data_IF_069801864930
#
_entry.id   IF_069801864930
#
_cell.length_a   1.000
_cell.length_b   1.000
_cell.length_c   1.000
_cell.angle_alpha   90.00
_cell.angle_beta   90.00
_cell.angle_gamma   90.00
#
_symmetry.space_group_name_H-M   'P 1'
#
loop_
_entity.id
_entity.type
_entity.pdbx_description
1 polymer ?
#
# COMPACT_ATOMS: atom_id res chain seq x y z
N UNK A 1 -2.36 4.91 -7.74
CA UNK A 1 -1.62 5.68 -6.63
C UNK A 1 -0.03 6.03 -7.76
N UNK A 2 0.07 7.19 -6.86
CA UNK A 2 1.23 8.08 -7.61
C UNK A 2 2.40 7.98 -6.51
N UNK A 3 3.81 7.84 -7.16
CA UNK A 3 4.83 8.18 -6.42
C UNK A 3 5.46 9.41 -6.71
N UNK A 4 6.56 9.62 -5.39
CA UNK A 4 7.19 11.31 -5.92
C UNK A 4 8.59 10.39 -6.09
N UNK A 5 9.56 12.05 -6.47
CA UNK A 5 10.61 11.00 -7.34
C UNK A 5 11.84 11.17 -6.10
N UNK A 6 11.24 11.49 -4.76
CA UNK A 6 12.11 11.25 -3.54
C UNK A 6 11.48 10.74 -2.82
N UNK A 7 12.08 9.70 -1.83
CA UNK A 7 10.63 8.45 -0.69
C UNK A 7 10.59 10.35 0.27
N UNK A 8 9.28 10.20 0.86
CA UNK A 8 8.21 11.04 1.83
C UNK A 8 9.34 10.86 2.96
N UNK A 9 9.04 11.58 3.75
CA UNK A 9 9.32 11.64 5.12
C UNK A 9 8.54 10.66 6.15
N UNK A 10 7.33 10.04 5.59
CA UNK A 10 6.10 9.06 6.06
C UNK A 10 6.21 7.81 5.59
N UNK A 11 7.42 7.96 4.30
CA UNK A 11 7.79 6.38 4.16
C UNK A 11 9.01 6.41 5.10
N UNK A 12 9.32 7.19 4.81
CA UNK A 12 11.12 6.60 5.67
C UNK A 12 11.13 6.35 7.15
N UNK A 13 9.83 7.06 7.90
CA UNK A 13 9.83 6.92 9.16
C UNK A 13 8.66 5.50 9.40
N UNK A 14 7.84 4.96 8.22
CA UNK A 14 7.09 3.96 8.63
C UNK A 14 8.43 2.89 8.35
N UNK A 15 9.31 2.95 7.75
CA UNK A 15 9.88 1.66 7.53
C UNK A 15 10.73 1.87 8.63
N UNK A 16 11.58 2.91 9.58
CA UNK A 16 12.20 3.19 10.56
C UNK A 16 11.24 2.72 11.33
N UNK A 17 10.05 2.82 11.68
CA UNK A 17 9.60 2.09 12.76
C UNK A 17 9.09 0.64 12.65
N UNK A 18 8.59 0.25 11.71
CA UNK A 18 8.83 -1.15 11.44
C UNK A 18 9.73 -2.30 11.64
N UNK A 19 11.10 -1.19 11.44
CA UNK A 19 12.46 -2.25 11.64
C UNK A 19 12.37 -2.01 13.23
N UNK A 20 12.06 -1.41 13.94
CA UNK A 20 11.67 -1.43 15.76
C UNK A 20 10.43 -1.94 16.26
N UNK A 21 10.08 -2.39 15.52
CA UNK A 21 8.62 -3.38 15.94
C UNK A 21 7.20 -2.12 16.42
N UNK A 22 7.12 -0.90 16.06
CA UNK A 22 5.79 0.09 17.00
C UNK A 22 4.68 -0.59 15.90
N UNK A 23 3.88 -0.91 16.65
CA UNK A 23 2.64 -1.59 15.46
C UNK A 23 1.87 -0.38 15.90
N UNK A 24 1.02 -0.57 14.24
CA UNK A 24 0.14 0.71 13.68
C UNK A 24 -0.36 1.61 14.55
N UNK A 25 -1.51 0.74 15.74
CA UNK A 25 -2.57 1.17 16.56
C UNK A 25 -1.98 1.76 17.88
N UNK A 26 -0.22 1.92 18.35
CA UNK A 26 0.17 2.81 19.14
C UNK A 26 0.69 4.03 18.39
N UNK A 27 -0.13 4.78 18.34
CA UNK A 27 -0.17 6.09 18.19
C UNK A 27 0.48 6.82 18.73
N UNK A 28 0.48 6.66 20.05
CA UNK A 28 1.71 7.76 21.20
C UNK A 28 3.22 7.21 20.61
N UNK A 29 3.15 6.24 20.72
CA UNK A 29 5.05 5.92 19.92
C UNK A 29 5.10 6.22 18.50
N UNK A 30 4.49 6.22 17.81
CA UNK A 30 4.25 6.77 16.46
C UNK A 30 4.76 7.97 16.20
N UNK A 31 3.71 9.00 17.64
CA UNK A 31 3.77 10.73 16.83
C UNK A 31 5.32 11.02 18.02
N UNK A 32 5.22 10.41 19.29
CA UNK A 32 6.75 10.26 19.61
C UNK A 32 7.94 10.17 18.37
N UNK A 33 8.09 8.94 17.92
CA UNK A 33 8.89 8.71 16.97
C UNK A 33 8.76 9.60 15.66
N UNK A 34 7.48 10.38 14.95
CA UNK A 34 7.65 10.91 14.15
C UNK A 34 8.59 12.32 14.52
N UNK A 35 8.50 12.66 15.95
CA UNK A 35 8.95 14.00 16.41
C UNK A 35 10.49 14.35 16.46
N UNK A 36 11.39 12.97 16.79
CA UNK A 36 12.53 13.05 16.69
C UNK A 36 13.32 12.67 15.66
N UNK A 37 13.00 12.90 14.64
CA UNK A 37 14.08 12.53 13.55
C UNK A 37 13.85 13.32 12.47
N UNK A 38 15.27 14.18 12.36
CA UNK A 38 15.64 14.74 10.94
C UNK A 38 16.10 14.04 10.19
N UNK A 39 15.94 13.85 8.40
CA UNK A 39 16.48 13.01 7.76
C UNK A 39 17.04 13.89 6.49
N UNK A 40 18.44 13.22 6.07
CA UNK A 40 18.63 13.99 4.76
C UNK A 40 18.95 12.59 3.87
N UNK A 41 18.07 12.75 2.34
CA UNK A 41 18.06 12.07 1.69
C UNK A 41 19.23 12.88 0.55
N UNK A 42 20.04 11.53 0.11
CA UNK A 42 20.87 11.84 -1.36
C UNK A 42 20.21 11.15 -2.17
N UNK A 43 19.67 11.55 -3.44
CA UNK A 43 18.96 11.16 -4.63
C UNK A 43 20.33 9.90 -5.76
N UNK A 44 19.77 9.52 -6.48
CA UNK A 44 20.41 8.91 -7.71
C UNK A 44 20.18 10.20 -8.60
N UNK A 45 21.84 10.09 -9.11
CA UNK A 45 21.79 11.44 -10.31
C UNK A 45 20.86 11.11 -11.65
N UNK A 46 20.59 9.41 -11.74
CA UNK A 46 19.62 9.17 -12.89
C UNK A 46 18.34 8.25 -12.36
N UNK A 47 17.27 8.73 -11.81
CA UNK A 47 16.02 8.08 -11.85
C UNK A 47 15.52 7.44 -13.29
N UNK A 48 14.67 6.23 -13.13
CA UNK A 48 14.12 5.18 -13.76
C UNK A 48 12.75 5.45 -13.00
N UNK A 49 11.62 5.90 -13.68
CA UNK A 49 10.07 5.39 -13.87
C UNK A 49 9.66 4.67 -14.49
N UNK A 50 8.75 4.00 -13.37
CA UNK A 50 7.54 2.36 -14.17
C UNK A 50 6.47 2.66 -13.39
N UNK A 51 5.48 2.58 -14.86
CA UNK A 51 4.21 2.55 -14.40
C UNK A 51 3.84 0.93 -14.85
N UNK A 52 2.83 0.35 -13.70
CA UNK A 52 2.40 -0.70 -13.46
C UNK A 52 1.22 -0.62 -13.70
N UNK A 53 0.78 -1.46 -14.49
CA UNK A 53 -1.17 -1.69 -14.44
C UNK A 53 -1.27 -3.07 -13.95
N UNK A 54 -1.79 -2.71 -12.53
CA UNK A 54 -2.10 -3.42 -11.60
C UNK A 54 -3.59 -4.00 -11.68
N UNK A 55 -3.51 -5.36 -11.98
CA UNK A 55 -5.00 -5.75 -12.17
C UNK A 55 -5.60 -7.09 -10.67
N UNK A 56 -6.18 -6.39 -9.99
CA UNK A 56 -6.85 -7.81 -8.63
C UNK A 56 -8.43 -8.32 -9.48
N UNK A 57 -8.36 -9.79 -9.38
CA UNK A 57 -9.70 -9.93 -9.41
C UNK A 57 -10.44 -9.95 -7.77
N UNK A 58 -11.43 -9.55 -8.47
CA UNK A 58 -12.88 -9.11 -7.77
C UNK A 58 -14.29 -9.58 -7.95
N UNK A 59 -14.80 -10.23 -7.41
CA UNK A 59 -15.68 -10.47 -8.42
C UNK A 59 -17.15 -9.47 -7.63
N UNK A 60 -18.45 -9.29 -8.77
CA UNK A 60 -18.83 -7.96 -8.50
C UNK A 60 -20.31 -8.44 -7.26
N UNK A 61 -20.30 -6.96 -6.65
CA UNK A 61 -20.91 -7.33 -6.06
C UNK A 61 -22.32 -7.79 -6.26
N UNK A 62 -22.91 -8.79 -5.13
CA UNK A 62 -23.90 -9.19 -4.71
C UNK A 62 -24.21 -9.01 -3.73
N UNK A 63 -26.01 -8.08 -3.84
CA UNK A 63 -26.50 -7.69 -2.33
C UNK A 63 -27.10 -9.10 -2.10
N UNK A 64 -27.16 -9.15 -0.40
CA UNK A 64 -27.92 -10.44 0.46
C UNK A 64 -26.88 -11.43 -0.03
N UNK A 65 -25.51 -11.63 -1.05
CA UNK A 65 -24.48 -12.37 -0.82
C UNK A 65 -23.41 -12.23 0.15
N UNK A 66 -23.15 -13.31 1.36
CA UNK A 66 -21.99 -13.55 2.21
C UNK A 66 -21.31 -14.62 2.12
N UNK A 67 -20.19 -14.27 1.89
CA UNK A 67 -18.82 -15.19 1.33
C UNK A 67 -18.26 -14.81 2.97
N UNK A 68 -17.68 -16.41 3.24
CA UNK A 68 -17.24 -17.06 4.29
C UNK A 68 -15.32 -17.10 3.91
N UNK A 69 -14.76 -17.11 2.61
CA UNK A 69 -13.74 -17.08 2.09
C UNK A 69 -13.48 -16.48 0.51
N UNK A 70 -12.36 -15.83 0.54
CA UNK A 70 -12.14 -15.47 -1.05
C UNK A 70 -12.05 -16.35 -1.65
N UNK A 71 -11.57 -17.51 -1.45
CA UNK A 71 -11.95 -18.85 -2.42
C UNK A 71 -13.55 -19.06 -3.14
N UNK A 72 -14.50 -19.05 -1.66
CA UNK A 72 -15.83 -18.58 -2.31
C UNK A 72 -15.89 -17.32 -3.04
N UNK A 73 -16.28 -16.42 -2.60
CA UNK A 73 -15.84 -15.41 -3.52
C UNK A 73 -15.87 -15.52 -5.14
N UNK A 74 -14.75 -15.93 -5.66
CA UNK A 74 -14.08 -15.95 -6.64
C UNK A 74 -14.24 -17.66 -7.21
N UNK A 75 -15.82 -18.79 -6.88
CA UNK A 75 -15.51 -19.64 -6.90
C UNK A 75 -16.83 -19.61 -8.57
N UNK A 76 -17.82 -18.43 -8.68
CA UNK A 76 -18.28 -18.23 -9.73
C UNK A 76 -18.11 -17.51 -10.73
N UNK A 77 -17.49 -18.30 -12.39
CA UNK A 77 -17.03 -17.69 -13.31
C UNK A 77 -17.69 -16.38 -13.71
N UNK A 78 -18.81 -16.26 -13.88
CA UNK A 78 -19.95 -15.41 -14.55
C UNK A 78 -19.72 -13.90 -13.76
N UNK A 79 -19.71 -14.08 -12.14
CA UNK A 79 -19.54 -13.00 -11.18
C UNK A 79 -18.14 -12.32 -11.09
N UNK A 80 -16.97 -13.19 -12.01
CA UNK A 80 -16.03 -12.71 -11.76
C UNK A 80 -15.45 -11.36 -12.87
N UNK A 81 -14.52 -10.44 -11.80
CA UNK A 81 -14.53 -8.95 -12.42
C UNK A 81 -13.27 -8.77 -12.04
N UNK A 82 -12.62 -7.65 -12.54
CA UNK A 82 -11.12 -7.39 -12.50
C UNK A 82 -11.27 -5.72 -11.84
N UNK A 83 -10.68 -5.34 -10.78
CA UNK A 83 -10.30 -3.67 -10.28
C UNK A 83 -8.91 -3.40 -11.03
N UNK A 84 -9.15 -2.53 -11.76
CA UNK A 84 -7.40 -2.30 -12.21
C UNK A 84 -7.10 -1.17 -11.62
N UNK A 85 -6.03 -1.07 -11.01
CA UNK A 85 -5.64 0.08 -11.04
C UNK A 85 -4.24 0.30 -11.49
N UNK A 86 -3.79 1.88 -11.33
CA UNK A 86 -2.12 2.23 -12.24
C UNK A 86 -1.73 2.38 -10.97
N UNK A 87 -0.12 2.61 -10.67
CA UNK A 87 0.69 2.47 -9.69
C UNK A 87 2.13 2.87 -9.85
N UNK A 88 2.18 4.38 -9.93
CA UNK A 88 3.50 4.52 -10.75
C UNK A 88 4.71 3.93 -9.27
N UNK A 89 5.99 3.93 -9.88
CA UNK A 89 7.37 3.44 -8.95
C UNK A 89 8.22 3.98 -9.77
#
# INVERSE_FOLDING_TARGET
RHTHELPSRSALLGLLAAGVGIRRDDTERLNAFNRHYSLVVCASRNPRWARDYHTVQMPKEVRKARYFSRREELSDPELLSAIISRRDY
#
